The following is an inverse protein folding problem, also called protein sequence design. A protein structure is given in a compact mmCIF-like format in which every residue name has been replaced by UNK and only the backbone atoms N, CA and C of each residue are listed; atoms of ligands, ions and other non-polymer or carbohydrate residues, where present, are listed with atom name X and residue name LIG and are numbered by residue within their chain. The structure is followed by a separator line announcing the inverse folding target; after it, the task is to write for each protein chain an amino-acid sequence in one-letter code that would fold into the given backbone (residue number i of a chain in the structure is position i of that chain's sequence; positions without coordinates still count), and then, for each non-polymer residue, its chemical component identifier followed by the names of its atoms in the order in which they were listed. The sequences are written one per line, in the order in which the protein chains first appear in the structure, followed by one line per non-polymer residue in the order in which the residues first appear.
data_IF_821902641308
#
_entry.id   IF_821902641308
#
_cell.length_a   1.000
_cell.length_b   1.000
_cell.length_c   1.000
_cell.angle_alpha   90.00
_cell.angle_beta   90.00
_cell.angle_gamma   90.00
#
_symmetry.space_group_name_H-M   'P 1'
#
loop_
_entity.id
_entity.type
_entity.pdbx_description
1 polymer ?
#
# COMPACT_ATOMS: atom_id res chain seq x y z
N UNK A 1 20.61 -11.90 -15.37
CA UNK A 1 20.14 -10.37 -14.02
C UNK A 1 21.06 -10.41 -13.50
N UNK A 2 21.77 -8.98 -13.40
CA UNK A 2 21.83 -8.05 -12.39
C UNK A 2 20.87 -8.07 -11.38
N UNK A 3 22.37 -7.39 -10.21
CA UNK A 3 21.26 -6.55 -9.06
C UNK A 3 19.75 -5.46 -9.72
N UNK A 4 21.11 -4.88 -10.71
CA UNK A 4 20.46 -3.13 -11.21
C UNK A 4 19.09 -3.75 -12.10
N UNK A 5 19.18 -4.93 -13.00
CA UNK A 5 17.88 -5.16 -13.36
C UNK A 5 16.83 -5.74 -12.82
N UNK A 6 17.19 -6.48 -11.67
CA UNK A 6 16.31 -7.02 -10.74
C UNK A 6 15.28 -5.74 -10.20
N UNK A 7 16.07 -4.68 -9.81
CA UNK A 7 15.64 -3.65 -8.95
C UNK A 7 14.97 -2.51 -9.67
N UNK A 8 15.22 -2.84 -11.02
CA UNK A 8 14.32 -1.78 -12.29
C UNK A 8 13.28 -2.61 -12.22
N UNK A 9 13.18 -3.98 -12.44
CA UNK A 9 11.99 -4.65 -12.83
C UNK A 9 10.98 -5.01 -11.68
N UNK A 10 11.30 -4.78 -10.01
CA UNK A 10 10.53 -4.78 -9.09
C UNK A 10 9.91 -3.10 -8.89
N UNK A 11 10.80 -2.27 -9.14
CA UNK A 11 10.65 -0.57 -9.17
C UNK A 11 9.20 -0.83 -10.44
N UNK A 12 9.67 -1.04 -11.18
CA UNK A 12 8.46 -1.03 -12.44
C UNK A 12 7.20 -2.40 -12.83
N UNK A 13 7.17 -3.11 -11.29
CA UNK A 13 5.95 -3.80 -11.84
C UNK A 13 4.74 -3.42 -12.45
N UNK A 14 4.21 -3.95 -13.58
CA UNK A 14 3.06 -3.50 -14.14
C UNK A 14 1.79 -3.43 -12.98
N UNK A 15 1.36 -2.55 -13.11
CA UNK A 15 0.31 -2.57 -12.14
C UNK A 15 -1.17 -2.04 -12.99
N UNK A 16 -2.26 -2.44 -12.54
CA UNK A 16 -3.62 -2.24 -13.13
C UNK A 16 -3.75 -0.98 -13.10
N UNK A 17 -4.25 -0.02 -14.31
CA UNK A 17 -4.20 1.69 -13.86
C UNK A 17 -3.18 2.46 -13.13
N UNK A 18 -1.80 1.56 -12.99
CA UNK A 18 -0.86 2.42 -12.56
C UNK A 18 -0.80 2.39 -10.73
N UNK A 19 -1.62 1.79 -10.17
CA UNK A 19 -2.57 1.97 -8.72
C UNK A 19 -2.69 0.78 -8.06
N UNK A 20 -2.93 -0.14 -8.80
CA UNK A 20 -3.74 -2.04 -7.94
C UNK A 20 -2.43 -2.31 -6.93
N UNK A 21 -2.11 -2.51 -5.83
CA UNK A 21 -0.58 -2.83 -4.68
C UNK A 21 -1.06 -4.17 -4.85
N UNK A 22 -1.51 -5.06 -5.96
CA UNK A 22 -1.38 -6.51 -5.60
C UNK A 22 -0.47 -7.75 -6.15
N UNK A 23 0.36 -6.90 -7.39
CA UNK A 23 1.99 -7.76 -7.40
C UNK A 23 2.85 -6.76 -6.54
N UNK A 24 2.70 -5.92 -6.57
CA UNK A 24 3.68 -5.83 -5.19
C UNK A 24 3.63 -6.46 -3.42
N UNK A 25 2.56 -6.37 -3.32
CA UNK A 25 2.06 -7.14 -2.16
C UNK A 25 2.16 -8.42 -2.23
N UNK A 26 2.17 -9.41 -3.16
CA UNK A 26 2.52 -11.12 -3.49
C UNK A 26 3.90 -10.80 -3.98
N UNK A 27 4.91 -9.82 -4.34
CA UNK A 27 6.38 -10.02 -3.87
C UNK A 27 6.68 -10.00 -2.94
N UNK A 28 6.31 -8.99 -2.04
CA UNK A 28 6.83 -8.71 -0.25
C UNK A 28 7.15 -10.14 0.37
N UNK A 29 5.33 -10.89 0.04
CA UNK A 29 5.08 -12.08 0.91
C UNK A 29 5.83 -12.83 0.56
N UNK A 30 6.55 -12.62 -1.07
CA UNK A 30 7.17 -13.95 -1.41
C UNK A 30 9.17 -13.61 -1.00
N UNK A 31 9.13 -11.69 -0.79
CA UNK A 31 10.59 -11.77 -0.13
C UNK A 31 10.29 -12.39 1.66
N UNK A 32 9.71 -12.03 2.04
CA UNK A 32 9.86 -12.25 3.55
C UNK A 32 9.62 -13.74 3.71
N UNK A 33 9.21 -14.82 2.62
CA UNK A 33 9.19 -15.89 2.98
C UNK A 33 10.92 -16.18 2.48
N UNK A 34 11.54 -15.18 1.17
CA UNK A 34 12.71 -16.04 0.88
C UNK A 34 13.93 -15.52 2.16
N UNK A 35 13.68 -14.37 2.62
CA UNK A 35 14.54 -13.87 4.00
C UNK A 35 14.34 -14.84 4.95
N UNK A 36 12.93 -16.15 5.33
CA UNK A 36 13.02 -17.21 6.04
C UNK A 36 13.97 -18.23 5.37
N UNK A 37 14.62 -18.42 4.37
CA UNK A 37 15.55 -19.47 4.17
C UNK A 37 13.84 -20.66 3.61
N UNK A 38 12.77 -19.91 3.15
CA UNK A 38 11.91 -20.98 2.58
C UNK A 38 12.13 -21.43 1.28
N UNK A 39 11.40 -22.36 1.04
CA UNK A 39 10.92 -22.95 -0.49
C UNK A 39 10.74 -22.17 -1.68
N UNK A 40 12.03 -21.91 -2.45
CA UNK A 40 11.31 -21.11 -3.84
C UNK A 40 9.90 -20.83 -4.22
N UNK A 41 9.48 -22.24 -4.47
CA UNK A 41 8.26 -22.39 -5.09
C UNK A 41 7.49 -23.09 -3.83
N UNK A 42 6.35 -21.57 -4.36
CA UNK A 42 5.12 -21.75 -2.96
C UNK A 42 3.58 -22.22 -3.88
N UNK A 43 3.01 -23.64 -3.06
CA UNK A 43 1.81 -24.04 -3.84
C UNK A 43 0.60 -22.61 -3.52
N UNK A 44 -0.06 -22.92 -4.68
CA UNK A 44 -0.83 -21.70 -4.76
C UNK A 44 -2.26 -21.53 -3.25
N UNK A 45 -2.22 -23.26 -3.00
CA UNK A 45 -2.79 -23.10 -2.17
C UNK A 45 -2.39 -22.40 -0.44
N UNK A 46 -0.90 -22.12 -0.04
CA UNK A 46 -0.50 -21.52 1.04
C UNK A 46 -0.56 -20.31 0.68
N UNK A 47 -0.56 -19.63 -0.73
CA UNK A 47 -0.40 -18.26 -0.51
C UNK A 47 -1.69 -17.32 -0.68
N UNK A 48 -3.15 -18.49 -1.24
CA UNK A 48 -4.40 -17.94 -1.45
C UNK A 48 -4.96 -17.23 -0.34
N UNK A 49 -5.17 -17.53 0.80
CA UNK A 49 -5.10 -16.99 1.90
C UNK A 49 -4.31 -15.70 2.18
N UNK A 50 -3.12 -15.99 2.74
CA UNK A 50 -2.16 -15.24 3.13
C UNK A 50 -2.06 -13.65 2.12
N UNK A 51 -2.43 -14.10 1.28
CA UNK A 51 -2.13 -12.67 0.38
C UNK A 51 -3.73 -12.25 -0.36
N UNK A 52 -4.32 -12.66 0.09
CA UNK A 52 -6.29 -12.56 -0.01
C UNK A 52 -6.47 -11.40 1.75
N UNK A 53 -5.73 -11.97 2.58
CA UNK A 53 -5.71 -11.31 3.82
C UNK A 53 -5.46 -9.58 3.81
N UNK A 54 -3.74 -9.68 3.01
CA UNK A 54 -3.25 -8.53 2.43
C UNK A 54 -3.54 -7.79 1.71
N UNK A 55 -4.55 -8.29 0.73
CA UNK A 55 -5.39 -7.43 -0.53
C UNK A 55 -6.72 -6.94 0.16
N UNK A 56 -7.10 -7.44 1.23
CA UNK A 56 -8.30 -6.56 2.17
C UNK A 56 -7.18 -6.00 2.76
N UNK A 57 -6.22 -5.82 3.61
CA UNK A 57 -6.22 -4.96 4.45
C UNK A 57 -5.39 -3.42 3.63
N UNK A 58 -4.61 -3.90 2.89
CA UNK A 58 -3.80 -2.90 2.55
C UNK A 58 -4.13 -2.33 0.71
N UNK A 59 -4.92 -3.27 0.27
CA UNK A 59 -5.47 -3.19 -1.27
C UNK A 59 -7.10 -2.68 -1.29
N UNK A 60 -7.06 -1.94 -2.17
CA UNK A 60 -8.07 -1.01 -2.92
C UNK A 60 -9.38 -1.52 -1.83
N UNK A 61 -10.79 -1.14 -1.50
CA UNK A 61 -11.61 -1.68 -1.29
C UNK A 61 -12.83 -2.18 -2.28
N UNK A 62 -12.81 -3.22 -2.23
CA UNK A 62 -12.94 -4.16 -3.22
C UNK A 62 -14.34 -5.25 -2.56
N UNK A 63 -15.32 -5.35 -3.53
CA UNK A 63 -16.59 -6.43 -3.33
C UNK A 63 -16.09 -7.83 -3.24
N UNK A 64 -14.70 -8.02 -4.11
CA UNK A 64 -14.11 -9.26 -3.84
C UNK A 64 -12.60 -9.12 -4.11
N UNK A 65 -11.58 -10.18 -3.84
CA UNK A 65 -10.34 -9.74 -4.00
C UNK A 65 -9.78 -11.55 -4.20
N UNK A 66 -8.82 -11.28 -5.26
CA UNK A 66 -8.62 -12.18 -6.60
C UNK A 66 -7.10 -12.31 -6.25
N UNK A 67 -6.64 -13.02 -5.13
CA UNK A 67 -5.00 -13.54 -5.30
C UNK A 67 -4.84 -14.56 -6.38
N UNK A 68 -5.32 -15.12 -6.93
CA UNK A 68 -4.72 -15.69 -8.37
C UNK A 68 -4.63 -14.54 -9.17
N UNK A 69 -5.07 -13.36 -9.36
CA UNK A 69 -4.54 -12.76 -10.63
C UNK A 69 -3.15 -12.47 -10.16
N UNK A 70 -2.33 -11.85 -9.27
CA UNK A 70 -1.47 -11.22 -8.88
C UNK A 70 -0.31 -12.47 -9.14
N UNK A 71 -0.90 -13.75 -8.59
CA UNK A 71 0.02 -15.05 -8.97
C UNK A 71 0.10 -14.94 -9.90
N UNK A 72 -0.60 -14.62 -10.89
CA UNK A 72 -0.44 -15.40 -12.47
C UNK A 72 0.26 -14.11 -13.19
N UNK A 73 -0.21 -13.20 -12.98
CA UNK A 73 0.64 -12.18 -14.05
C UNK A 73 1.44 -11.63 -13.71
N UNK A 74 2.08 -12.01 -12.47
CA UNK A 74 3.17 -11.50 -11.92
C UNK A 74 4.47 -11.76 -12.79
N UNK A 75 4.46 -13.46 -13.37
CA UNK A 75 5.13 -13.85 -14.52
C UNK A 75 5.73 -12.63 -15.49
N UNK A 76 4.48 -11.76 -16.11
CA UNK A 76 5.08 -11.03 -17.59
C UNK A 76 6.35 -9.81 -17.25
N UNK A 77 6.27 -9.73 -15.28
CA UNK A 77 7.77 -9.02 -14.92
C UNK A 77 8.76 -9.55 -15.32
N UNK A 78 8.70 -10.62 -15.46
CA UNK A 78 10.07 -11.23 -15.16
C UNK A 78 11.12 -11.73 -14.19
N UNK A 79 10.13 -11.67 -13.59
CA UNK A 79 10.98 -11.96 -11.54
C UNK A 79 10.28 -13.19 -11.20
N UNK A 80 8.82 -13.34 -11.67
CA UNK A 80 8.30 -14.43 -11.27
C UNK A 80 7.88 -15.43 -12.36
N UNK A 81 7.99 -16.87 -11.95
CA UNK A 81 7.59 -17.72 -12.35
C UNK A 81 6.36 -18.97 -12.07
N UNK A 82 5.33 -19.23 -12.63
CA UNK A 82 4.69 -20.11 -12.13
C UNK A 82 4.79 -21.92 -13.06
N UNK A 83 4.43 -22.67 -12.30
CA UNK A 83 5.10 -24.51 -12.46
C UNK A 83 3.52 -25.25 -12.13
N UNK A 84 3.36 -26.00 -12.59
CA UNK A 84 2.57 -27.48 -12.50
C UNK A 84 1.09 -26.66 -12.71
N UNK A 85 1.07 -25.50 -14.01
CA UNK A 85 -0.21 -25.03 -14.63
C UNK A 85 -0.16 -25.10 -15.92
N UNK A 86 0.61 -26.02 -16.48
CA UNK A 86 0.22 -26.50 -18.04
C UNK A 86 -1.13 -27.10 -18.45
N UNK A 87 -2.07 -28.02 -17.65
CA UNK A 87 -3.21 -28.52 -17.46
C UNK A 87 -4.28 -27.61 -17.25
N UNK A 88 -3.94 -26.72 -16.74
CA UNK A 88 -4.82 -25.31 -15.91
C UNK A 88 -5.81 -24.77 -17.22
N UNK A 89 -6.78 -25.05 -16.73
CA UNK A 89 -7.92 -24.38 -17.99
C UNK A 89 -7.66 -22.79 -17.89
N UNK A 90 -7.60 -22.35 -19.07
CA UNK A 90 -8.09 -20.85 -18.91
C UNK A 90 -8.89 -20.24 -19.63
N UNK A 91 -9.12 -19.04 -18.79
CA UNK A 91 -10.69 -18.41 -18.97
C UNK A 91 -10.22 -17.69 -20.44
N UNK A 92 -11.14 -17.66 -21.43
CA UNK A 92 -11.26 -17.71 -23.09
C UNK A 92 -11.69 -16.39 -22.61
N UNK A 93 -10.90 -15.03 -23.05
CA UNK A 93 -11.38 -13.11 -23.47
C UNK A 93 -10.37 -12.66 -23.17
N UNK A 94 -10.71 -11.17 -22.60
CA UNK A 94 -9.76 -10.17 -22.24
C UNK A 94 -8.77 -10.92 -21.77
N UNK A 95 -9.00 -11.66 -20.27
CA UNK A 95 -8.24 -12.25 -19.52
C UNK A 95 -8.22 -13.05 -19.38
N UNK A 96 -6.96 -14.03 -19.97
CA UNK A 96 -6.52 -15.29 -20.05
C UNK A 96 -5.58 -15.82 -18.70
N UNK A 97 -6.53 -15.91 -18.21
CA UNK A 97 -6.16 -16.34 -16.23
C UNK A 97 -6.46 -17.85 -16.12
N UNK A 98 -6.04 -18.61 -15.45
CA UNK A 98 -6.63 -19.51 -14.47
C UNK A 98 -7.72 -19.36 -13.59
N UNK A 99 -9.05 -20.14 -13.28
CA UNK A 99 -9.77 -19.36 -12.23
C UNK A 99 -8.67 -20.22 -10.74
N UNK A 100 -8.96 -19.49 -9.43
CA UNK A 100 -8.62 -20.03 -8.49
C UNK A 100 -8.62 -21.57 -8.09
N UNK A 101 -10.17 -22.17 -8.67
CA UNK A 101 -10.24 -23.58 -8.48
C UNK A 101 -9.06 -24.28 -9.53
N UNK A 102 -8.95 -23.95 -10.68
CA UNK A 102 -7.59 -24.67 -11.73
C UNK A 102 -6.67 -24.30 -10.70
N UNK A 103 -6.11 -23.16 -10.48
CA UNK A 103 -4.96 -23.22 -9.93
C UNK A 103 -4.92 -24.46 -8.66
N UNK A 104 -5.74 -24.22 -7.97
CA UNK A 104 -5.58 -25.25 -6.46
C UNK A 104 -5.91 -26.96 -7.37
N UNK A 105 -6.85 -27.13 -8.26
CA UNK A 105 -6.66 -28.38 -9.00
C UNK A 105 -5.62 -28.60 -9.51
N UNK A 106 -4.57 -28.48 -10.27
CA UNK A 106 -3.42 -28.57 -11.23
C UNK A 106 -2.46 -28.45 -10.09
N UNK A 107 -2.54 -28.02 -8.33
CA UNK A 107 -1.62 -28.12 -7.52
C UNK A 107 -0.45 -26.93 -8.01
N UNK A 108 -0.80 -25.62 -8.50
CA UNK A 108 0.12 -24.88 -9.53
C UNK A 108 1.33 -24.34 -8.75
N UNK A 109 2.43 -24.09 -8.21
CA UNK A 109 3.08 -23.40 -7.58
C UNK A 109 4.04 -22.30 -8.21
N UNK A 110 4.40 -20.78 -7.63
CA UNK A 110 5.01 -19.74 -8.19
C UNK A 110 5.73 -19.48 -7.03
N UNK A 111 6.67 -19.17 -7.51
CA UNK A 111 7.97 -18.35 -6.64
C UNK A 111 8.90 -17.58 -7.82
N UNK A 112 10.28 -16.81 -7.35
CA UNK A 112 10.78 -15.70 -7.89
C UNK A 112 11.59 -16.90 -9.34
N UNK A 113 11.80 -16.23 -10.21
CA UNK A 113 12.34 -17.38 -11.36
C UNK A 113 14.29 -17.60 -10.50
N UNK A 114 14.43 -18.90 -10.96
CA UNK A 114 16.13 -19.38 -10.07
C UNK A 114 17.16 -18.36 -10.08
N UNK A 115 17.35 -17.25 -10.89
CA UNK A 115 18.22 -16.13 -10.98
C UNK A 115 17.78 -15.00 -10.15
N UNK A 116 17.32 -14.53 -9.52
CA UNK A 116 16.72 -13.73 -8.96
C UNK A 116 16.41 -14.03 -7.05
N UNK A 117 16.04 -15.25 -7.07
CA UNK A 117 16.23 -15.86 -6.12
C UNK A 117 17.27 -16.71 -5.34
N UNK A 118 18.30 -16.93 -6.31
CA UNK A 118 19.58 -17.05 -5.64
C UNK A 118 20.03 -15.70 -5.03
N UNK A 119 20.18 -14.21 -5.78
CA UNK A 119 20.50 -13.49 -5.64
C UNK A 119 20.30 -13.08 -4.19
N UNK A 120 18.50 -12.75 -4.21
CA UNK A 120 17.81 -12.41 -2.96
C UNK A 120 18.28 -13.18 -1.62
N UNK A 121 18.55 -14.21 -2.40
CA UNK A 121 18.66 -15.46 -0.59
C UNK A 121 20.19 -15.29 -0.52
N UNK A 122 21.27 -14.80 -1.45
CA UNK A 122 22.56 -14.95 -0.82
C UNK A 122 23.03 -13.66 -0.30
N UNK A 123 22.06 -12.26 -0.53
CA UNK A 123 22.58 -10.95 -0.24
C UNK A 123 21.38 -10.67 0.33
N UNK A 124 21.39 -10.20 1.79
CA UNK A 124 20.06 -9.78 2.66
C UNK A 124 20.01 -8.46 2.58
N UNK A 125 21.59 -7.84 2.37
CA UNK A 125 21.17 -6.17 2.22
C UNK A 125 20.49 -6.19 0.78
N UNK A 126 20.63 -6.37 -0.38
CA UNK A 126 19.98 -6.56 -1.61
C UNK A 126 18.56 -6.84 -1.47
N UNK A 127 18.04 -7.57 -0.75
CA UNK A 127 16.53 -8.10 -0.10
C UNK A 127 15.89 -6.99 0.16
N UNK A 128 16.34 -6.79 1.21
CA UNK A 128 16.12 -5.18 1.72
C UNK A 128 15.65 -4.22 0.79
N UNK A 129 16.88 -3.85 0.83
CA UNK A 129 16.85 -2.85 -0.76
C UNK A 129 15.74 -2.63 -1.83
N UNK A 130 15.78 -3.83 -2.52
CA UNK A 130 14.04 -4.45 -3.21
C UNK A 130 13.03 -4.17 -2.26
N UNK A 131 12.48 -4.85 -1.21
CA UNK A 131 11.72 -4.62 -0.02
C UNK A 131 11.16 -3.36 0.14
N UNK A 132 12.25 -2.52 0.46
CA UNK A 132 12.06 -0.90 0.68
C UNK A 132 11.78 -0.10 -0.42
N UNK A 133 12.27 -0.67 -1.65
CA UNK A 133 11.60 -0.26 -3.03
C UNK A 133 10.94 -0.18 -3.67
N UNK A 134 9.88 -1.76 -3.15
CA UNK A 134 8.73 -1.33 -3.48
C UNK A 134 7.47 -1.01 -2.95
N UNK A 135 7.88 -0.76 -1.43
CA UNK A 135 7.03 -0.01 -0.21
C UNK A 135 7.15 1.07 -0.81
N UNK A 136 7.91 1.81 -1.29
CA UNK A 136 7.95 3.31 -1.69
C UNK A 136 7.17 3.44 -2.92
N UNK A 137 7.96 2.48 -3.86
CA UNK A 137 6.67 2.80 -5.17
C UNK A 137 5.41 2.88 -5.28
N UNK A 138 4.93 2.06 -3.89
CA UNK A 138 3.67 1.07 -4.14
C UNK A 138 2.46 1.64 -3.33
N UNK A 139 3.28 2.28 -1.71
CA UNK A 139 2.99 2.60 -0.73
C UNK A 139 2.86 3.91 -0.10
N UNK A 140 1.99 4.04 0.66
CA UNK A 140 2.14 5.14 1.76
C UNK A 140 3.18 4.78 2.42
N UNK A 141 4.12 5.61 3.05
CA UNK A 141 5.37 5.93 4.35
C UNK A 141 4.17 5.14 5.43
N UNK A 142 3.12 5.67 5.70
CA UNK A 142 2.50 5.40 7.08
C UNK A 142 1.51 3.84 7.05
N UNK A 143 1.94 2.91 5.72
CA UNK A 143 1.32 1.60 5.50
C UNK A 143 2.70 0.70 5.89
N UNK A 144 3.87 0.98 5.62
CA UNK A 144 5.01 0.57 5.48
C UNK A 144 5.68 -0.54 6.68
N UNK A 145 5.42 -0.24 8.04
CA UNK A 145 5.72 -0.77 9.25
C UNK A 145 4.27 -1.93 9.06
N UNK A 146 3.21 -1.39 8.98
CA UNK A 146 2.07 -2.63 9.43
C UNK A 146 2.17 -3.59 7.96
N UNK A 147 2.39 -3.02 6.60
CA UNK A 147 2.90 -4.03 5.98
C UNK A 147 3.78 -5.03 6.18
N UNK A 148 4.88 -4.66 6.53
CA UNK A 148 6.08 -5.39 7.06
C UNK A 148 5.82 -6.37 8.48
N UNK A 149 5.09 -5.97 9.41
CA UNK A 149 4.62 -6.57 10.56
C UNK A 149 3.42 -8.17 9.73
N UNK A 150 2.52 -7.42 8.48
CA UNK A 150 1.46 -8.32 8.47
C UNK A 150 2.29 -9.73 7.61
N UNK A 151 3.27 -9.20 7.02
CA UNK A 151 4.65 -9.95 5.92
C UNK A 151 5.30 -11.16 6.69
N UNK A 152 5.48 -10.45 8.33
CA UNK A 152 7.09 -11.08 8.95
C UNK A 152 8.18 -10.73 8.81
N UNK A 153 8.37 -9.57 7.71
CA UNK A 153 10.07 -9.23 7.68
C UNK A 153 9.98 -8.26 8.30
N UNK A 154 11.66 -8.53 8.69
CA UNK A 154 12.37 -7.20 9.49
C UNK A 154 13.09 -6.54 8.47
N UNK A 155 13.04 -5.19 8.67
CA UNK A 155 13.90 -4.44 7.70
C UNK A 155 14.98 -3.44 8.84
N UNK A 156 15.98 -4.44 8.75
CA UNK A 156 17.26 -4.61 9.62
C UNK A 156 17.92 -3.16 9.02
N UNK A 157 17.82 -1.84 10.31
CA UNK A 157 18.64 -0.97 9.87
C UNK A 157 17.57 0.05 8.76
N UNK A 158 16.95 1.27 8.54
CA UNK A 158 16.38 2.11 7.95
C UNK A 158 17.78 3.07 8.02
N UNK A 159 17.96 2.94 6.70
CA UNK A 159 17.89 5.00 5.92
C UNK A 159 17.00 5.69 5.87
N UNK A 160 16.29 6.26 6.91
CA UNK A 160 15.54 7.27 6.23
C UNK A 160 15.01 7.78 5.30
N UNK A 161 13.97 7.26 4.66
CA UNK A 161 14.00 8.15 3.15
C UNK A 161 13.97 9.19 3.19
N UNK A 162 14.88 10.52 3.02
CA UNK A 162 14.66 11.55 3.09
C UNK A 162 13.58 12.02 2.65
N UNK A 163 12.49 12.23 3.41
CA UNK A 163 11.18 13.23 2.69
C UNK A 163 11.75 14.68 2.78
N UNK A 164 11.27 15.76 1.53
CA UNK A 164 11.98 17.11 1.37
C UNK A 164 11.18 17.61 2.67
N UNK A 165 11.81 18.32 3.66
CA UNK A 165 11.46 18.76 4.84
C UNK A 165 10.61 20.19 4.39
N UNK A 166 10.93 20.32 3.32
CA UNK A 166 10.03 22.20 2.95
C UNK A 166 8.72 21.65 2.34
N UNK A 167 8.49 20.39 1.96
CA UNK A 167 7.34 20.01 1.58
C UNK A 167 5.95 19.82 2.92
N UNK A 168 6.63 19.30 3.65
CA UNK A 168 6.13 19.37 5.24
C UNK A 168 5.84 20.57 5.81
N UNK A 169 6.98 21.22 6.39
CA UNK A 169 7.06 22.43 6.75
C UNK A 169 6.21 23.53 6.07
N UNK A 170 5.99 23.66 4.40
CA UNK A 170 5.05 24.53 4.31
C UNK A 170 3.68 23.89 4.12
N UNK A 171 2.98 22.32 4.21
CA UNK A 171 1.89 22.15 3.93
C UNK A 171 1.55 22.62 5.56
N UNK A 172 2.41 22.14 6.77
CA UNK A 172 2.20 21.94 7.95
C UNK A 172 2.05 24.02 8.42
N UNK A 173 2.69 24.96 7.86
CA UNK A 173 2.16 25.89 8.01
C UNK A 173 0.98 26.42 7.40
N UNK A 174 0.69 26.21 6.29
CA UNK A 174 -0.39 26.40 5.71
C UNK A 174 -1.47 26.00 6.79
N UNK A 175 -1.21 24.99 6.97
CA UNK A 175 -2.69 24.10 8.02
C UNK A 175 -2.68 24.77 9.65
N UNK A 176 -1.89 25.97 9.91
CA UNK A 176 -1.27 27.10 11.51
C UNK A 176 -1.36 25.46 12.41
N UNK A 177 -0.20 24.66 12.14
CA UNK A 177 0.19 23.19 12.50
C UNK A 177 -1.36 22.32 12.90
N UNK A 178 -2.47 22.52 12.67
CA UNK A 178 -3.67 21.68 13.09
C UNK A 178 -3.76 20.43 11.98
N UNK A 179 -4.34 19.36 12.63
CA UNK A 179 -5.34 18.66 11.98
C UNK A 179 -6.45 19.09 11.10
N UNK A 180 -6.21 19.09 9.80
CA UNK A 180 -7.24 19.38 9.02
C UNK A 180 -8.95 18.81 9.10
N UNK A 181 -8.89 17.67 9.82
CA UNK A 181 -9.84 16.81 10.03
C UNK A 181 -10.92 17.15 11.71
N UNK A 182 -9.24 16.80 12.66
CA UNK A 182 -10.03 17.13 13.62
C UNK A 182 -9.55 18.41 14.61
N UNK A 183 -9.04 18.93 14.09
CA UNK A 183 -7.95 20.40 14.69
C UNK A 183 -7.09 19.71 15.56
N UNK A 184 -6.64 18.54 16.05
CA UNK A 184 -5.58 18.10 16.91
C UNK A 184 -4.23 19.04 16.69
N UNK A 185 -3.52 19.72 17.52
CA UNK A 185 -2.51 20.65 17.57
C UNK A 185 -1.21 20.44 18.44
N UNK A 186 -1.44 19.35 18.63
CA UNK A 186 -0.42 18.90 19.94
C UNK A 186 0.96 19.31 20.06
N UNK A 187 1.23 20.24 20.96
CA UNK A 187 3.15 20.66 20.69
C UNK A 187 3.61 20.63 21.92
N UNK A 188 4.89 20.36 21.90
CA UNK A 188 5.89 20.10 23.58
C UNK A 188 6.78 20.70 22.98
N UNK A 189 6.85 21.92 23.67
CA UNK A 189 7.31 23.17 23.35
C UNK A 189 7.47 24.33 21.79
N UNK A 190 8.06 23.61 21.36
CA UNK A 190 8.49 23.94 19.95
C UNK A 190 8.16 23.05 18.77
N UNK A 191 7.89 21.92 19.30
CA UNK A 191 7.90 20.85 18.45
C UNK A 191 6.63 20.86 18.50
N UNK A 192 6.32 20.19 17.00
CA UNK A 192 4.87 19.92 16.26
C UNK A 192 4.21 18.50 16.35
N UNK A 193 3.63 17.78 17.51
CA UNK A 193 3.73 16.22 17.87
C UNK A 193 2.18 15.58 17.30
N UNK A 194 2.39 14.69 16.17
CA UNK A 194 1.56 13.92 15.75
C UNK A 194 0.83 14.76 14.80
N UNK A 195 1.12 15.36 14.20
CA UNK A 195 0.84 16.51 13.15
C UNK A 195 1.90 16.04 11.47
N UNK A 196 1.31 15.72 10.79
CA UNK A 196 2.03 15.26 9.67
C UNK A 196 1.32 15.59 7.96
N UNK A 197 2.65 15.91 6.97
CA UNK A 197 2.28 16.19 5.55
C UNK A 197 1.59 15.15 4.87
N UNK A 198 0.83 14.56 4.58
CA UNK A 198 -0.22 13.53 3.71
C UNK A 198 -0.02 14.04 2.53
N UNK A 199 0.15 13.80 1.06
CA UNK A 199 -0.13 13.81 -0.16
C UNK A 199 -1.49 13.34 -0.62
N UNK A 200 -2.16 15.01 -1.49
CA UNK A 200 -3.69 14.18 -1.82
C UNK A 200 -3.04 12.88 -2.98
N UNK A 201 -2.75 13.46 -3.79
CA UNK A 201 -2.10 12.12 -5.10
C UNK A 201 -0.60 12.32 -4.65
N UNK A 202 -0.40 10.78 -3.81
CA UNK A 202 0.82 10.25 -3.39
C UNK A 202 1.76 10.36 -4.67
N UNK A 203 2.73 11.02 -4.07
CA UNK A 203 3.96 10.91 -4.28
C UNK A 203 4.74 9.88 -5.62
N UNK A 204 4.18 8.46 -5.01
CA UNK A 204 4.50 7.54 -6.09
C UNK A 204 3.40 7.45 -7.37
N UNK A 205 2.51 7.94 -6.98
CA UNK A 205 1.66 8.57 -8.31
C UNK A 205 1.76 9.96 -9.34
N UNK A 206 3.02 10.43 -8.97
CA UNK A 206 3.58 11.36 -9.52
C UNK A 206 2.81 12.72 -9.09
N UNK A 207 2.51 12.41 -7.79
CA UNK A 207 1.87 13.72 -7.11
C UNK A 207 2.74 14.69 -6.38
N UNK A 208 2.92 16.15 -6.94
CA UNK A 208 3.68 17.17 -6.64
C UNK A 208 4.06 17.27 -5.44
N UNK A 209 5.02 17.80 -4.79
CA UNK A 209 5.66 17.70 -3.21
C UNK A 209 5.27 19.06 -3.23
N UNK A 210 3.54 19.64 -3.35
CA UNK A 210 3.45 21.05 -3.48
C UNK A 210 2.53 21.64 -2.10
N UNK A 211 1.91 22.67 -1.68
CA UNK A 211 1.31 22.56 -0.55
C UNK A 211 -0.49 22.56 -1.22
N UNK A 212 -0.61 22.62 -2.39
CA UNK A 212 -1.96 22.49 -2.77
C UNK A 212 -2.00 20.62 -2.96
N UNK A 213 -1.22 20.35 -3.40
CA UNK A 213 -0.97 18.71 -2.94
C UNK A 213 -1.17 18.22 -1.86
N UNK A 214 -1.12 18.64 -0.45
CA UNK A 214 -0.89 18.57 0.97
C UNK A 214 -1.88 18.40 1.94
N UNK A 215 -1.93 18.10 2.39
CA UNK A 215 -2.84 17.98 3.89
C UNK A 215 -2.07 17.85 5.60
N UNK A 216 -2.45 18.59 5.93
CA UNK A 216 -1.96 18.22 7.73
C UNK A 216 -2.60 17.36 7.87
N UNK A 217 -2.34 16.37 8.58
CA UNK A 217 -3.24 15.20 9.27
C UNK A 217 -2.30 14.79 10.47
N UNK A 218 -3.51 14.80 11.92
CA UNK A 218 -2.86 14.37 12.68
C UNK A 218 -2.29 12.37 11.94
N UNK A 219 -1.65 11.83 13.06
CA UNK A 219 -1.31 10.23 12.94
C UNK A 219 -2.26 9.49 12.27
N UNK A 220 -3.28 9.58 12.56
CA UNK A 220 -4.78 8.42 13.45
C UNK A 220 -5.16 8.96 11.49
N UNK A 221 -5.39 10.18 11.10
CA UNK A 221 -5.91 10.29 10.14
C UNK A 221 -5.24 10.81 9.22
N UNK A 222 -3.74 10.47 9.11
CA UNK A 222 -3.39 10.43 7.85
C UNK A 222 -3.05 8.97 7.70
N UNK A 223 -3.01 7.96 8.66
CA UNK A 223 -3.56 6.49 8.21
C UNK A 223 -5.13 6.38 7.81
N UNK A 224 -5.82 6.72 7.93
CA UNK A 224 -7.14 6.31 7.40
C UNK A 224 -7.38 6.95 6.38
N UNK A 225 -6.80 8.23 5.76
CA UNK A 225 -7.09 8.54 4.58
C UNK A 225 -5.95 7.54 3.54
N UNK A 226 -4.86 7.06 4.19
CA UNK A 226 -3.91 6.63 3.29
C UNK A 226 -4.46 4.94 3.25
N UNK A 227 -5.15 4.57 4.16
CA UNK A 227 -5.91 3.59 3.65
C UNK A 227 -7.79 3.55 2.90
N UNK A 228 -7.49 4.83 2.61
CA UNK A 228 -8.99 5.06 1.92
C UNK A 228 -10.17 5.27 2.20
N UNK A 229 -10.34 5.28 3.88
CA UNK A 229 -11.38 5.50 4.18
C UNK A 229 -12.42 6.81 4.32
N UNK A 230 -11.33 7.48 3.76
CA UNK A 230 -11.99 8.48 3.55
C UNK A 230 -11.10 9.18 2.24
N UNK A 231 -11.46 10.06 1.73
CA UNK A 231 -11.25 10.94 0.06
C UNK A 231 -11.72 12.03 -0.03
N UNK A 232 -11.21 12.87 -0.75
CA UNK A 232 -10.91 14.28 -1.53
C UNK A 232 -12.16 14.13 -2.39
N UNK A 233 -13.60 14.76 -2.65
CA UNK A 233 -13.98 14.98 -4.04
C UNK A 233 -13.18 16.15 -4.56
N UNK A 234 -13.60 16.37 -5.70
CA UNK A 234 -12.36 17.35 -6.32
C UNK A 234 -12.84 19.15 -6.23
N UNK A 235 -14.28 19.04 -5.07
CA UNK A 235 -14.70 20.49 -4.68
C UNK A 235 -14.14 21.01 -3.40
N UNK A 236 -13.45 20.05 -2.52
CA UNK A 236 -12.27 20.46 -0.93
C UNK A 236 -13.91 19.64 -0.11
N UNK A 237 -14.44 18.60 -0.43
CA UNK A 237 -15.10 18.02 0.44
C UNK A 237 -14.78 16.63 0.90
N UNK A 238 -14.35 16.48 2.30
CA UNK A 238 -14.08 15.16 2.56
C UNK A 238 -15.50 14.12 2.21
N UNK A 239 -15.54 12.92 1.31
CA UNK A 239 -16.21 11.60 0.77
C UNK A 239 -15.55 10.77 2.38
N UNK A 240 -16.42 9.70 3.38
CA UNK A 240 -16.11 8.49 3.77
C UNK A 240 -16.27 7.27 3.07
N UNK A 241 -15.68 6.23 2.84
CA UNK A 241 -15.99 5.15 2.70
C UNK A 241 -17.18 4.35 2.85
N UNK A 242 -17.99 3.97 2.12
CA UNK A 242 -19.41 3.89 2.19
C UNK A 242 -19.72 2.76 3.29
N UNK A 243 -19.21 2.40 4.13
CA UNK A 243 -19.33 1.57 5.17
C UNK A 243 -20.05 2.07 6.77
N UNK A 244 -20.65 2.47 6.55
CA UNK A 244 -21.02 3.59 7.48
C UNK A 244 -20.90 4.47 8.15
N UNK A 245 -19.74 5.31 8.30
CA UNK A 245 -19.43 7.28 8.72
C UNK A 245 -20.12 8.25 7.67
N UNK A 246 -20.62 8.95 7.91
CA UNK A 246 -21.01 10.39 7.85
C UNK A 246 -19.97 11.05 7.10
N UNK A 247 -20.59 11.61 6.01
CA UNK A 247 -19.92 12.96 5.28
C UNK A 247 -19.56 13.54 5.87
N UNK A 248 -18.13 14.15 6.22
CA UNK A 248 -18.15 15.52 7.01
C UNK A 248 -17.34 16.61 6.08
N UNK A 249 -17.59 17.78 5.73
CA UNK A 249 -17.70 18.15 5.17
C UNK A 249 -16.60 19.13 5.52
N UNK A 250 -15.72 19.81 4.70
CA UNK A 250 -14.19 19.82 4.86
C UNK A 250 -14.73 21.39 3.55
N UNK A 251 -14.51 22.65 4.21
CA UNK A 251 -14.34 23.59 3.24
C UNK A 251 -12.33 24.39 3.22
N UNK A 252 -12.04 23.48 1.99
CA UNK A 252 -10.60 24.30 2.03
C UNK A 252 -10.57 25.05 0.98
N UNK A 253 -10.50 26.61 1.59
CA UNK A 253 -10.67 28.06 1.07
C UNK A 253 -10.91 29.16 1.93
N UNK A 254 -9.32 29.94 1.66
CA UNK A 254 -9.12 31.10 2.52
C UNK A 254 -8.82 31.14 3.68
N UNK A 255 -7.86 31.26 4.37
CA UNK A 255 -7.14 31.71 5.59
C UNK A 255 -7.88 31.61 6.63
N UNK A 256 -9.22 30.83 6.82
CA UNK A 256 -9.62 30.05 8.05
C UNK A 256 -10.49 29.27 8.12
N UNK A 257 -9.87 28.06 8.48
CA UNK A 257 -10.23 26.85 8.78
C UNK A 257 -11.51 26.87 9.42
N UNK A 258 -13.03 26.68 9.06
CA UNK A 258 -13.89 26.94 10.18
C UNK A 258 -14.42 25.41 9.93
N UNK A 259 -14.52 24.72 11.59
CA UNK A 259 -15.13 23.58 11.42
C UNK A 259 -16.22 24.19 11.55
N UNK A 260 -17.47 22.99 10.82
CA UNK A 260 -18.69 22.99 10.71
C UNK A 260 -18.87 22.12 11.96
N UNK A 261 -20.12 22.20 12.59
CA UNK A 261 -20.67 21.33 13.36
C UNK A 261 -21.52 20.60 12.63
N UNK A 262 -21.44 19.29 12.65
CA UNK A 262 -22.31 18.28 12.19
C UNK A 262 -23.49 18.30 13.45
N UNK A 263 -24.63 18.07 12.55
CA UNK A 263 -25.49 17.92 13.52
C UNK A 263 -25.49 16.04 13.23
N UNK A 264 -26.42 15.59 14.57
CA UNK A 264 -26.30 14.08 14.23
C UNK A 264 -27.32 13.54 14.14
N UNK A 265 -27.19 12.26 13.32
CA UNK A 265 -28.22 11.20 13.71
C UNK A 265 -27.62 10.00 13.84
N UNK A 266 -26.43 9.60 14.39
CA UNK A 266 -25.67 8.18 14.66
C UNK A 266 -26.57 7.19 15.34
N UNK A 267 -26.15 5.94 15.38
CA UNK A 267 -26.93 5.01 15.96
C UNK A 267 -25.79 4.79 16.76
N UNK A 268 -26.06 4.41 17.70
CA UNK A 268 -24.79 3.94 18.95
C UNK A 268 -23.49 3.09 18.53
N UNK A 269 -22.99 3.21 19.02
CA UNK A 269 -21.08 2.74 19.01
C UNK A 269 -21.19 2.18 20.08
N UNK A 270 -21.82 1.42 20.77
CA UNK A 270 -21.35 0.90 22.02
C UNK A 270 -19.89 0.57 21.90
N UNK A 271 -19.14 0.82 22.89
CA UNK A 271 -17.65 0.97 23.52
C UNK A 271 -17.39 -0.17 24.19
N UNK A 272 -17.43 -1.69 24.16
CA UNK A 272 -17.25 -2.80 25.34
C UNK A 272 -15.58 -2.07 25.97
N UNK A 273 -16.13 -2.09 27.08
CA UNK A 273 -14.76 -1.81 28.28
C UNK A 273 -14.14 -2.91 28.07
#
# INVERSE_FOLDING_TARGET
MTKTEIRERFQNLSTWQGRAPHKPLLALLALARCARGEERLIPYAQLDEPLKALLIEFGPPRKSHHPEYPFWYLQTDGVWTVKNAEDAKVRRGKRSQPTKRELLRVGAEGGFVPQVQRILASDRRFLVEVAQALLDGHFPDTLHQDILDAIGLDLIEDPKTKRDPRFRDQVLLAYGYRCALCGFDLQLGRDVIGIEAAHIKWHMANGPSTTNNGLALCSLHHKLFDRGAFTLDGATTTSWARNGLSIVHFMAGSNKARMVSLSHTAPDVVLRQ
#
